data_IF_579009329952
#
_entry.id   IF_579009329952
#
_cell.length_a   1.000
_cell.length_b   1.000
_cell.length_c   1.000
_cell.angle_alpha   90.00
_cell.angle_beta   90.00
_cell.angle_gamma   90.00
#
_symmetry.space_group_name_H-M   'P 1'
#
loop_
_entity.id
_entity.type
_entity.pdbx_description
1 polymer ?
#
# COMPACT_ATOMS: atom_id res chain seq x y z
N UNK A 1 30.49 52.45 9.47
CA UNK A 1 29.08 52.45 9.66
C UNK A 1 28.68 51.23 9.72
N UNK A 2 28.25 50.09 10.73
CA UNK A 2 27.55 48.99 10.92
C UNK A 2 26.30 49.09 10.71
N UNK A 3 25.76 48.02 9.77
CA UNK A 3 24.16 48.01 9.56
C UNK A 3 24.26 46.40 10.33
N UNK A 4 23.42 46.63 11.16
CA UNK A 4 22.66 45.59 12.11
C UNK A 4 21.63 44.80 11.37
N UNK A 5 21.44 43.71 10.83
CA UNK A 5 20.57 42.78 10.14
C UNK A 5 19.83 42.68 11.57
N UNK A 6 18.50 42.51 11.74
CA UNK A 6 17.70 42.20 12.99
C UNK A 6 17.14 40.90 12.52
N UNK A 7 17.24 39.76 12.58
CA UNK A 7 16.92 38.48 11.95
C UNK A 7 15.70 38.24 13.31
N UNK A 8 14.28 38.48 12.71
CA UNK A 8 13.39 37.93 13.93
C UNK A 8 13.29 36.45 13.82
N UNK A 9 13.27 35.51 14.65
CA UNK A 9 13.09 34.13 14.46
C UNK A 9 11.10 34.13 14.52
N UNK A 10 10.96 33.56 13.36
CA UNK A 10 9.67 32.72 12.91
C UNK A 10 9.41 31.73 14.08
N UNK A 11 8.76 31.35 15.08
CA UNK A 11 8.42 30.52 16.15
C UNK A 11 7.43 29.80 14.95
N UNK A 12 7.49 28.54 14.90
CA UNK A 12 7.08 27.73 14.51
C UNK A 12 5.65 27.69 14.92
N UNK A 13 4.42 27.78 14.17
CA UNK A 13 2.93 27.69 14.96
C UNK A 13 2.91 25.99 15.12
N UNK A 14 2.91 25.56 16.52
CA UNK A 14 2.48 24.31 17.13
C UNK A 14 0.97 23.80 16.15
N UNK A 15 0.80 23.01 15.25
CA UNK A 15 -0.05 22.59 14.43
C UNK A 15 -0.96 21.19 15.54
N UNK A 16 -1.89 21.37 16.31
CA UNK A 16 -2.34 20.04 16.09
C UNK A 16 -2.12 19.22 16.31
N UNK A 17 -1.77 18.16 17.19
CA UNK A 17 -1.67 16.39 16.84
C UNK A 17 -2.84 15.98 17.32
N UNK A 18 -4.09 16.38 15.68
CA UNK A 18 -4.92 15.41 16.00
C UNK A 18 -4.99 14.09 15.58
N UNK A 19 -4.54 13.18 16.91
CA UNK A 19 -4.77 11.66 16.88
C UNK A 19 -5.91 12.02 16.33
N UNK A 20 -5.96 11.28 15.07
CA UNK A 20 -7.69 10.72 15.04
C UNK A 20 -7.64 9.61 15.41
N UNK A 21 -8.87 9.30 16.18
CA UNK A 21 -9.09 7.82 16.90
C UNK A 21 -9.79 7.15 15.98
N UNK A 22 -9.84 5.67 15.35
CA UNK A 22 -9.98 4.72 14.56
C UNK A 22 -11.79 5.10 14.51
N UNK A 23 -12.10 5.43 13.30
CA UNK A 23 -13.78 5.88 13.06
C UNK A 23 -14.43 4.76 13.08
N UNK A 24 -14.92 4.74 14.69
CA UNK A 24 -15.67 3.82 14.97
C UNK A 24 -16.75 3.70 14.93
N UNK A 25 -17.84 3.03 14.09
CA UNK A 25 -19.15 2.88 14.16
C UNK A 25 -20.16 2.43 15.38
N UNK A 26 -20.90 3.55 15.59
CA UNK A 26 -21.93 3.18 16.55
C UNK A 26 -22.95 2.35 16.57
N UNK A 27 -23.20 1.17 17.17
CA UNK A 27 -23.66 -0.37 17.10
C UNK A 27 -25.11 -0.11 16.66
N UNK A 28 -26.20 1.22 17.09
CA UNK A 28 -27.39 2.05 16.25
C UNK A 28 -27.02 2.76 15.63
N UNK A 29 -25.79 2.85 14.85
CA UNK A 29 -25.71 3.21 13.77
C UNK A 29 -26.68 3.16 12.58
N UNK A 30 -27.63 4.29 12.12
CA UNK A 30 -28.31 3.93 10.79
C UNK A 30 -27.71 4.58 9.43
N UNK A 31 -27.46 3.31 8.74
CA UNK A 31 -26.92 4.39 7.17
C UNK A 31 -27.90 5.26 6.55
N UNK A 32 -27.36 6.25 6.19
CA UNK A 32 -28.24 7.68 5.67
C UNK A 32 -28.75 6.99 4.05
N UNK A 33 -29.92 7.52 3.83
CA UNK A 33 -30.93 7.03 2.50
C UNK A 33 -30.02 7.56 1.55
N UNK A 34 -29.42 8.13 1.45
CA UNK A 34 -28.34 8.38 -0.01
C UNK A 34 -27.30 6.87 -0.24
N UNK A 35 -26.69 6.16 0.97
CA UNK A 35 -26.17 5.28 1.49
C UNK A 35 -26.53 3.97 0.26
N UNK A 36 -27.36 3.46 -0.19
CA UNK A 36 -27.99 2.76 -1.26
C UNK A 36 -27.30 2.59 -2.35
N UNK A 37 -26.89 3.61 -2.68
CA UNK A 37 -26.08 3.75 -4.27
C UNK A 37 -25.19 3.43 -3.62
N UNK A 38 -24.19 3.70 -2.91
CA UNK A 38 -22.77 3.29 -2.70
C UNK A 38 -22.86 2.14 -2.73
N UNK A 39 -23.97 1.15 -1.72
CA UNK A 39 -23.87 -0.37 -1.81
C UNK A 39 -24.02 -1.35 -2.91
N UNK A 40 -24.86 -0.33 -3.66
CA UNK A 40 -25.34 -1.09 -5.14
C UNK A 40 -23.87 -0.88 -6.01
N UNK A 41 -23.53 0.53 -6.03
CA UNK A 41 -22.50 0.13 -6.95
C UNK A 41 -21.09 -0.77 -6.46
N UNK A 42 -20.79 -0.80 -5.17
CA UNK A 42 -19.97 -1.52 -4.48
C UNK A 42 -20.28 -3.07 -4.94
N UNK A 43 -21.51 -3.32 -4.61
CA UNK A 43 -21.58 -5.03 -4.93
C UNK A 43 -21.48 -5.03 -6.46
N UNK A 44 -22.03 -4.30 -7.99
CA UNK A 44 -22.01 -3.99 -9.16
C UNK A 44 -20.18 -4.65 -9.15
N UNK A 45 -19.16 -3.83 -8.57
CA UNK A 45 -17.74 -3.95 -9.11
C UNK A 45 -17.61 -5.26 -8.30
N UNK A 46 -17.50 -5.68 -6.96
CA UNK A 46 -17.28 -6.76 -6.32
C UNK A 46 -17.66 -7.92 -7.35
N UNK A 47 -18.94 -8.14 -7.60
CA UNK A 47 -19.57 -8.96 -8.29
C UNK A 47 -18.55 -9.50 -9.75
N UNK A 48 -18.02 -8.47 -10.28
CA UNK A 48 -17.40 -8.29 -11.87
C UNK A 48 -15.81 -8.62 -11.23
N UNK A 49 -15.37 -7.85 -10.27
CA UNK A 49 -14.03 -7.92 -9.67
C UNK A 49 -13.37 -9.89 -9.10
N UNK A 50 -14.51 -9.72 -8.31
CA UNK A 50 -14.22 -11.43 -7.52
C UNK A 50 -14.31 -12.23 -8.76
N UNK A 51 -15.05 -12.14 -9.61
CA UNK A 51 -14.84 -13.72 -11.35
C UNK A 51 -13.16 -12.62 -12.01
N UNK A 52 -12.69 -12.03 -11.95
CA UNK A 52 -11.42 -11.79 -12.76
C UNK A 52 -10.83 -12.29 -11.57
N UNK A 53 -10.60 -11.90 -10.11
CA UNK A 53 -9.68 -12.31 -9.21
C UNK A 53 -9.62 -13.82 -9.26
N UNK A 54 -10.66 -14.52 -9.10
CA UNK A 54 -10.51 -15.72 -8.91
C UNK A 54 -9.84 -16.34 -9.91
N UNK A 55 -10.64 -15.62 -11.16
CA UNK A 55 -10.14 -16.71 -12.61
C UNK A 55 -7.84 -16.53 -12.69
N UNK A 56 -7.46 -14.92 -12.17
CA UNK A 56 -6.33 -14.85 -12.22
C UNK A 56 -5.15 -15.53 -10.65
N UNK A 57 -5.77 -16.09 -10.00
CA UNK A 57 -5.33 -16.71 -8.37
C UNK A 57 -5.05 -15.01 -7.92
N UNK A 58 -5.84 -14.69 -7.61
CA UNK A 58 -5.54 -13.10 -6.93
C UNK A 58 -6.85 -12.75 -6.01
N UNK A 59 -6.46 -12.46 -4.47
CA UNK A 59 -6.89 -12.14 -3.47
C UNK A 59 -6.87 -10.76 -3.11
N UNK A 60 -6.13 -9.98 -3.39
CA UNK A 60 -5.60 -8.38 -3.23
C UNK A 60 -5.89 -7.61 -4.25
N UNK A 61 -6.86 -6.85 -4.37
CA UNK A 61 -7.34 -5.97 -5.36
C UNK A 61 -8.51 -4.72 -5.30
N UNK A 62 -8.37 -4.56 -5.76
CA UNK A 62 -9.04 -2.63 -5.84
C UNK A 62 -10.67 -3.49 -6.41
N UNK A 63 -11.56 -2.89 -5.30
CA UNK A 63 -13.22 -3.04 -5.46
C UNK A 63 -13.73 -1.82 -6.09
N UNK A 64 -13.52 -0.59 -5.52
CA UNK A 64 -14.21 0.74 -5.02
C UNK A 64 -13.08 1.82 -5.86
N UNK A 65 -13.03 2.51 -6.61
CA UNK A 65 -12.23 4.43 -6.81
C UNK A 65 -12.88 5.54 -6.88
N UNK A 66 -13.53 5.91 -6.04
CA UNK A 66 -14.23 7.25 -6.02
C UNK A 66 -15.29 7.28 -7.11
N UNK A 67 -15.96 6.24 -7.21
CA UNK A 67 -16.47 5.73 -8.71
C UNK A 67 -18.05 6.53 -8.62
N UNK A 68 -18.18 7.25 -7.39
CA UNK A 68 -19.56 7.65 -7.15
C UNK A 68 -19.15 9.58 -6.29
N UNK A 69 -19.24 10.60 -7.46
CA UNK A 69 -18.40 11.55 -6.45
C UNK A 69 -18.58 12.10 -4.83
N UNK A 70 -19.90 11.18 -4.87
CA UNK A 70 -19.84 11.74 -3.12
C UNK A 70 -19.09 10.66 -2.13
N UNK A 71 -18.73 9.89 -2.47
CA UNK A 71 -17.97 8.28 -1.93
C UNK A 71 -17.05 8.71 -2.52
N UNK A 72 -15.61 9.53 -1.84
CA UNK A 72 -14.38 10.25 -2.39
C UNK A 72 -13.68 8.96 -1.33
N UNK A 73 -13.56 7.32 -1.74
CA UNK A 73 -12.39 6.83 -0.83
C UNK A 73 -12.18 5.82 -2.00
N UNK A 74 -11.25 5.17 -1.34
CA UNK A 74 -10.83 3.53 -2.80
C UNK A 74 -10.45 2.39 -1.38
N UNK A 75 -11.60 1.79 -1.91
CA UNK A 75 -11.10 0.44 -1.19
C UNK A 75 -10.83 -1.18 -1.69
N UNK A 76 -9.79 -1.18 -1.13
CA UNK A 76 -8.88 -2.69 -1.59
C UNK A 76 -9.39 -3.90 -0.90
N UNK A 77 -9.41 -4.95 -1.19
CA UNK A 77 -9.39 -5.99 -0.48
C UNK A 77 -8.23 -6.77 -0.55
N UNK A 78 -7.68 -7.49 0.85
CA UNK A 78 -6.55 -7.81 0.76
C UNK A 78 -6.97 -9.33 2.01
N UNK A 79 -7.08 -10.78 0.58
CA UNK A 79 -7.68 -11.69 1.65
C UNK A 79 -9.16 -11.84 2.27
N UNK A 80 -9.04 -11.67 3.43
CA UNK A 80 -10.60 -11.98 4.28
C UNK A 80 -10.38 -9.97 5.03
N UNK A 81 -9.55 -8.97 4.91
CA UNK A 81 -9.31 -8.19 5.23
C UNK A 81 -9.71 -6.94 3.88
N UNK A 82 -10.43 -5.61 4.49
CA UNK A 82 -10.23 -4.36 3.68
C UNK A 82 -9.67 -3.40 4.00
N UNK A 83 -8.88 -2.91 3.06
CA UNK A 83 -8.55 -1.43 3.11
C UNK A 83 -8.94 -0.13 2.61
N UNK A 84 -9.50 0.35 3.72
CA UNK A 84 -10.63 1.94 2.95
C UNK A 84 -9.28 3.00 3.04
N UNK A 85 -8.61 3.65 1.93
CA UNK A 85 -8.48 4.92 2.15
C UNK A 85 -9.36 6.10 1.65
N UNK A 86 -9.64 7.00 2.67
CA UNK A 86 -10.44 8.28 1.98
C UNK A 86 -9.25 9.16 1.22
N UNK A 87 -9.89 9.88 0.07
CA UNK A 87 -9.45 10.70 -0.38
C UNK A 87 -10.00 12.33 0.12
N UNK A 88 -9.26 13.03 -0.20
CA UNK A 88 -9.52 13.88 0.40
C UNK A 88 -10.62 14.81 -0.27
N UNK A 89 -11.82 15.14 0.30
CA UNK A 89 -13.20 15.77 -0.14
C UNK A 89 -12.83 17.14 -1.26
N UNK A 90 -13.63 17.31 -2.15
CA UNK A 90 -13.48 18.14 -2.77
C UNK A 90 -13.81 19.26 -2.07
N UNK A 91 -13.28 20.51 -2.21
CA UNK A 91 -13.26 21.63 -1.34
C UNK A 91 -15.02 22.30 -1.26
N UNK A 92 -15.84 21.98 -2.07
CA UNK A 92 -16.97 21.99 -2.76
C UNK A 92 -17.90 21.41 -1.67
N UNK A 93 -18.11 20.16 -0.74
CA UNK A 93 -18.44 18.85 0.07
C UNK A 93 -18.61 19.38 1.03
N UNK A 94 -19.93 20.16 1.97
CA UNK A 94 -20.00 19.93 3.13
C UNK A 94 -19.02 18.87 3.99
N UNK A 95 -17.90 19.08 4.92
CA UNK A 95 -17.64 18.15 5.25
C UNK A 95 -18.19 17.37 6.66
N UNK A 96 -19.49 17.85 7.19
CA UNK A 96 -20.03 17.08 7.99
C UNK A 96 -20.77 16.15 6.87
N UNK A 97 -20.72 16.39 5.97
CA UNK A 97 -21.63 15.39 5.00
C UNK A 97 -20.56 14.20 4.77
N UNK A 98 -19.22 14.66 4.42
CA UNK A 98 -18.62 14.06 4.07
C UNK A 98 -18.01 12.83 5.31
N UNK A 99 -18.27 13.40 6.40
CA UNK A 99 -17.91 12.67 7.83
C UNK A 99 -19.26 11.63 7.63
N UNK A 100 -20.20 11.76 7.33
CA UNK A 100 -21.24 10.97 7.28
C UNK A 100 -21.13 9.48 6.13
N UNK A 101 -20.90 10.19 5.06
CA UNK A 101 -20.67 8.91 4.15
C UNK A 101 -19.77 8.48 4.15
N UNK A 102 -18.68 8.93 4.77
CA UNK A 102 -17.26 7.79 5.25
C UNK A 102 -18.46 6.62 6.51
N UNK A 103 -18.73 7.14 7.28
CA UNK A 103 -19.16 6.16 8.38
C UNK A 103 -20.47 5.40 7.96
N UNK A 104 -21.01 5.83 6.57
CA UNK A 104 -21.79 4.67 5.69
C UNK A 104 -21.05 4.01 5.13
N UNK A 105 -19.67 3.97 4.56
CA UNK A 105 -18.88 3.34 3.82
C UNK A 105 -18.53 1.79 4.88
N UNK A 106 -18.19 2.41 6.00
CA UNK A 106 -17.14 1.70 7.21
C UNK A 106 -18.61 0.84 8.15
N UNK A 107 -19.54 0.83 8.03
CA UNK A 107 -20.83 0.52 8.28
C UNK A 107 -21.50 -0.70 7.38
N UNK A 108 -21.26 -0.30 6.20
CA UNK A 108 -22.09 -1.26 5.01
C UNK A 108 -21.23 -2.38 4.46
N UNK A 109 -19.30 -1.80 4.41
CA UNK A 109 -18.34 -2.97 4.22
C UNK A 109 -18.66 -4.06 5.03
N UNK A 110 -18.57 -4.23 6.04
CA UNK A 110 -18.67 -5.52 7.18
C UNK A 110 -20.29 -6.49 6.34
N UNK A 111 -21.36 -5.91 6.17
CA UNK A 111 -22.22 -6.29 6.33
C UNK A 111 -22.53 -6.82 4.70
N UNK A 112 -22.26 -6.14 3.89
CA UNK A 112 -21.66 -6.55 2.44
C UNK A 112 -21.03 -7.79 2.76
N UNK A 113 -20.28 -7.66 2.68
CA UNK A 113 -18.77 -8.58 2.89
C UNK A 113 -19.02 -9.94 3.77
N UNK A 114 -19.55 -9.82 5.08
CA UNK A 114 -19.93 -10.52 5.68
C UNK A 114 -18.52 -10.91 6.56
N UNK A 115 -18.16 -10.06 6.96
CA UNK A 115 -16.89 -10.02 7.57
C UNK A 115 -16.82 -9.20 8.99
N UNK A 116 -16.29 -9.24 9.98
CA UNK A 116 -16.15 -8.59 11.61
C UNK A 116 -15.73 -7.23 10.86
N UNK A 117 -16.04 -5.95 11.81
CA UNK A 117 -15.71 -5.28 11.27
C UNK A 117 -14.11 -4.54 11.65
N UNK A 118 -13.52 -5.35 12.54
CA UNK A 118 -12.63 -5.57 12.93
C UNK A 118 -11.65 -5.69 11.76
N UNK A 119 -12.10 -6.43 10.93
CA UNK A 119 -11.42 -6.16 9.34
C UNK A 119 -11.46 -5.43 8.09
N UNK A 120 -11.70 -4.42 8.84
CA UNK A 120 -11.99 -3.16 7.59
C UNK A 120 -11.18 -2.02 8.32
N UNK A 121 -10.20 -1.97 7.84
CA UNK A 121 -8.71 -0.63 8.19
C UNK A 121 -9.14 0.27 7.29
N UNK A 122 -9.69 1.07 7.48
CA UNK A 122 -9.28 2.85 7.33
C UNK A 122 -7.84 3.16 7.63
N UNK A 123 -7.40 3.79 6.57
CA UNK A 123 -6.50 5.17 6.55
C UNK A 123 -6.58 6.33 5.89
N UNK A 124 -6.67 7.23 6.78
CA UNK A 124 -7.02 9.11 6.42
C UNK A 124 -5.40 9.24 5.67
N UNK A 125 -5.35 9.56 4.31
CA UNK A 125 -4.60 10.37 3.87
C UNK A 125 -4.19 11.63 3.93
N UNK A 126 -3.18 11.74 5.29
CA UNK A 126 -3.37 13.17 5.44
C UNK A 126 -1.46 13.47 4.30
N UNK A 127 -1.51 14.78 4.06
CA UNK A 127 -0.35 14.99 3.36
C UNK A 127 0.63 15.18 4.56
N UNK A 128 1.33 13.62 4.10
CA UNK A 128 2.76 14.02 5.33
C UNK A 128 3.89 14.24 4.23
N UNK A 129 4.79 15.15 5.16
CA UNK A 129 5.99 15.78 4.73
C UNK A 129 7.11 14.58 5.36
N UNK A 130 8.20 14.57 3.88
CA UNK A 130 9.33 14.25 4.68
C UNK A 130 9.11 12.44 4.68
N UNK A 131 10.57 12.10 5.80
CA UNK A 131 10.51 11.27 6.23
C UNK A 131 9.33 10.48 7.08
N UNK A 132 8.83 10.93 7.91
CA UNK A 132 7.12 10.32 8.27
C UNK A 132 6.49 9.20 7.56
N UNK A 133 6.87 8.99 6.62
CA UNK A 133 6.66 8.20 5.45
C UNK A 133 6.81 6.70 5.63
N UNK A 134 8.09 6.75 6.59
CA UNK A 134 8.50 5.40 6.82
C UNK A 134 8.39 5.04 8.49
N UNK A 135 8.27 6.02 9.01
CA UNK A 135 8.09 5.61 10.62
C UNK A 135 6.35 4.58 10.65
N UNK A 136 6.58 3.86 11.47
CA UNK A 136 5.72 2.99 11.87
C UNK A 136 4.13 3.66 12.82
N UNK A 137 2.88 3.83 12.39
CA UNK A 137 2.08 4.30 13.27
C UNK A 137 1.38 3.82 13.88
N UNK A 138 1.98 2.25 13.96
CA UNK A 138 1.14 1.61 15.25
C UNK A 138 1.88 0.10 15.42
N UNK A 139 2.52 -0.22 16.46
CA UNK A 139 3.44 -0.93 16.87
C UNK A 139 2.66 -2.69 16.87
N UNK A 140 1.30 -3.05 16.31
CA UNK A 140 0.59 -4.20 16.10
C UNK A 140 1.42 -5.45 14.87
N UNK A 141 2.36 -4.74 14.61
CA UNK A 141 2.85 -6.11 13.67
C UNK A 141 2.11 -7.04 13.00
N UNK A 142 1.11 -6.58 13.01
CA UNK A 142 0.34 -7.80 12.38
C UNK A 142 0.49 -7.49 10.81
N UNK A 143 0.56 -8.92 10.18
CA UNK A 143 1.07 -9.07 8.63
C UNK A 143 0.07 -10.30 8.33
N UNK A 144 -0.47 -9.77 7.18
CA UNK A 144 -1.12 -10.91 6.35
C UNK A 144 -1.08 -11.30 5.13
N UNK A 145 -1.32 -12.11 4.85
CA UNK A 145 -0.58 -12.79 3.62
C UNK A 145 -1.96 -13.09 2.86
N UNK A 146 -0.88 -12.73 1.72
CA UNK A 146 -1.87 -12.51 0.33
C UNK A 146 -1.59 -13.21 -1.07
N UNK A 147 -2.20 -13.59 -1.69
CA UNK A 147 -1.49 -14.02 -3.16
C UNK A 147 -1.76 -13.10 -4.16
N UNK A 148 -1.18 -13.15 -4.85
CA UNK A 148 -0.97 -12.46 -6.58
C UNK A 148 -0.57 -13.03 -7.91
N UNK A 149 -1.59 -13.42 -8.52
CA UNK A 149 -0.97 -14.48 -9.85
C UNK A 149 -0.14 -15.90 -9.30
N UNK A 150 -0.80 -16.55 -7.99
CA UNK A 150 -0.06 -17.46 -7.23
C UNK A 150 1.30 -17.36 -6.69
N UNK A 151 1.90 -16.13 -6.34
CA UNK A 151 2.47 -15.60 -5.61
C UNK A 151 1.94 -15.17 -4.39
N UNK A 152 2.65 -15.46 -3.34
CA UNK A 152 2.46 -15.06 -1.75
C UNK A 152 2.85 -13.63 -1.18
N UNK A 153 2.53 -12.48 -0.93
CA UNK A 153 3.27 -11.60 -0.39
C UNK A 153 2.31 -11.17 1.27
N UNK A 154 3.63 -10.81 1.68
CA UNK A 154 2.88 -9.92 3.61
C UNK A 154 2.67 -8.88 2.96
N UNK A 155 1.23 -8.25 3.90
CA UNK A 155 1.06 -7.51 3.83
C UNK A 155 1.21 -6.75 4.99
N UNK A 156 1.02 -5.11 5.19
CA UNK A 156 0.10 -4.69 6.56
C UNK A 156 -0.59 -3.78 6.33
N UNK A 157 -1.64 -3.38 7.12
CA UNK A 157 -2.75 -2.69 6.75
C UNK A 157 -2.84 -1.90 7.69
N UNK A 158 -2.17 -1.95 9.03
CA UNK A 158 -2.17 -0.84 10.11
C UNK A 158 -0.84 -0.03 10.52
N UNK A 159 0.21 -0.73 10.13
CA UNK A 159 1.41 0.06 11.17
C UNK A 159 2.03 1.19 9.98
N UNK A 160 1.85 1.12 8.52
CA UNK A 160 2.46 1.82 7.75
C UNK A 160 1.25 2.05 6.91
N UNK A 161 2.10 3.77 6.09
CA UNK A 161 0.85 4.06 5.32
C UNK A 161 0.57 3.39 4.26
N UNK A 162 1.39 2.68 3.49
CA UNK A 162 1.07 1.68 2.86
C UNK A 162 1.45 0.38 3.04
N UNK A 163 0.56 -0.37 2.39
CA UNK A 163 0.41 -1.98 3.11
C UNK A 163 1.46 -2.40 2.61
N UNK A 164 2.32 -2.78 1.62
CA UNK A 164 3.55 -3.47 1.29
C UNK A 164 3.66 -4.06 -0.03
N UNK A 165 2.10 -3.59 -1.01
CA UNK A 165 2.40 -4.45 -2.46
C UNK A 165 1.05 -3.54 -2.92
N UNK A 166 1.75 -2.70 -3.62
CA UNK A 166 0.89 -1.76 -4.54
C UNK A 166 0.38 -2.43 -5.92
N UNK A 167 -1.32 -2.10 -5.54
CA UNK A 167 -1.62 -3.46 -6.33
C UNK A 167 -2.03 -2.79 -7.80
N UNK A 168 -1.98 -1.35 -8.36
CA UNK A 168 -1.44 -0.87 -9.93
C UNK A 168 -0.16 -1.53 -10.50
N UNK A 169 0.86 -1.72 -9.59
CA UNK A 169 1.86 -2.26 -10.53
C UNK A 169 2.12 -3.60 -10.92
N UNK A 170 0.62 -4.62 -10.37
CA UNK A 170 0.63 -5.69 -10.78
C UNK A 170 1.05 -6.01 -12.03
N UNK A 171 0.60 -5.62 -13.50
CA UNK A 171 0.87 -5.53 -14.67
C UNK A 171 2.16 -5.32 -14.97
N UNK A 172 2.84 -4.42 -14.26
CA UNK A 172 4.32 -4.29 -14.35
C UNK A 172 5.17 -5.50 -14.00
N UNK A 173 4.92 -6.20 -12.57
CA UNK A 173 5.18 -7.45 -11.85
C UNK A 173 5.18 -8.02 -13.31
N UNK A 174 4.16 -8.66 -13.87
CA UNK A 174 3.90 -9.65 -14.85
C UNK A 174 5.04 -9.62 -15.75
N UNK A 175 4.95 -8.59 -16.32
CA UNK A 175 6.15 -8.47 -17.58
C UNK A 175 7.82 -8.61 -16.85
N UNK A 176 7.49 -8.41 -15.67
CA UNK A 176 9.43 -8.39 -15.25
C UNK A 176 9.41 -9.65 -14.82
N UNK A 177 8.78 -10.66 -14.85
CA UNK A 177 8.62 -12.24 -14.52
C UNK A 177 8.10 -12.74 -16.48
N UNK A 178 8.23 -12.42 -17.13
CA UNK A 178 8.36 -12.91 -18.53
C UNK A 178 9.69 -11.92 -19.31
N UNK A 179 10.18 -11.45 -18.67
CA UNK A 179 11.98 -10.83 -19.56
C UNK A 179 12.94 -11.85 -18.83
N UNK A 180 12.66 -11.93 -17.55
CA UNK A 180 13.88 -12.22 -16.74
C UNK A 180 14.26 -13.19 -16.44
N UNK A 181 13.95 -14.54 -17.78
CA UNK A 181 14.64 -15.92 -17.83
C UNK A 181 16.25 -15.36 -18.04
N UNK A 182 16.83 -16.29 -17.22
CA UNK A 182 18.07 -16.51 -17.44
C UNK A 182 18.89 -15.38 -17.16
N UNK A 183 18.47 -13.78 -16.56
CA UNK A 183 18.61 -12.67 -16.42
C UNK A 183 19.39 -12.45 -15.06
N UNK A 184 20.66 -11.60 -14.79
CA UNK A 184 20.55 -11.24 -13.66
C UNK A 184 19.48 -9.55 -13.83
N UNK A 185 18.81 -9.76 -12.73
CA UNK A 185 17.84 -8.64 -12.17
C UNK A 185 18.21 -7.74 -11.50
N UNK A 186 18.69 -6.40 -11.70
CA UNK A 186 18.61 -5.58 -10.44
C UNK A 186 17.16 -4.65 -10.24
N UNK A 187 16.88 -4.60 -8.79
CA UNK A 187 15.49 -3.74 -8.12
C UNK A 187 16.49 -2.59 -7.30
N UNK A 188 16.18 -1.32 -7.86
CA UNK A 188 16.35 -0.13 -7.04
C UNK A 188 15.31 0.27 -5.92
N UNK A 189 15.43 1.27 -5.10
CA UNK A 189 14.28 1.32 -4.42
C UNK A 189 13.37 0.74 -3.95
N UNK A 190 13.64 -0.57 -3.52
CA UNK A 190 13.16 -2.05 -4.16
C UNK A 190 12.08 -2.37 -3.21
N UNK A 191 11.85 -1.45 -1.82
CA UNK A 191 10.39 -1.43 -0.82
C UNK A 191 10.98 -3.02 -0.53
N UNK A 192 9.47 -3.70 -0.45
CA UNK A 192 8.91 -5.05 0.30
C UNK A 192 9.38 -5.83 -1.37
N UNK A 193 10.36 -5.68 -2.31
CA UNK A 193 11.13 -6.83 -3.29
C UNK A 193 10.40 -7.30 -4.21
N UNK A 194 8.83 -6.73 -4.45
CA UNK A 194 7.73 -7.47 -4.81
C UNK A 194 8.13 -7.76 -6.50
N UNK A 195 8.55 -6.77 -6.89
CA UNK A 195 9.63 -6.88 -8.00
C UNK A 195 10.40 -8.14 -8.17
N UNK A 196 11.55 -8.39 -7.15
CA UNK A 196 12.40 -9.38 -7.24
C UNK A 196 11.51 -10.71 -6.80
N UNK A 197 10.66 -10.72 -6.38
CA UNK A 197 9.82 -12.05 -6.19
C UNK A 197 9.45 -12.47 -7.24
N UNK A 198 8.50 -11.55 -8.26
CA UNK A 198 8.49 -11.66 -9.94
C UNK A 198 9.38 -11.83 -10.70
N UNK A 199 10.79 -11.54 -10.42
CA UNK A 199 11.95 -11.75 -11.13
C UNK A 199 12.01 -13.43 -11.51
N UNK A 200 12.11 -13.52 -9.83
CA UNK A 200 12.70 -14.97 -9.23
C UNK A 200 11.65 -16.10 -10.10
N UNK A 201 9.79 -15.94 -10.08
CA UNK A 201 9.21 -16.54 -10.39
C UNK A 201 9.81 -16.75 -11.78
N UNK A 202 9.86 -15.60 -12.89
CA UNK A 202 10.27 -15.58 -13.91
C UNK A 202 11.73 -16.20 -14.25
N UNK A 203 12.15 -16.95 -13.72
CA UNK A 203 13.42 -17.83 -13.52
C UNK A 203 14.85 -16.90 -13.75
N UNK A 204 14.73 -15.57 -13.05
CA UNK A 204 16.42 -15.27 -12.92
C UNK A 204 17.19 -15.59 -12.49
N UNK A 205 18.60 -15.48 -13.30
CA UNK A 205 19.72 -16.48 -12.88
C UNK A 205 19.97 -15.94 -11.26
N UNK A 206 19.95 -14.45 -11.25
CA UNK A 206 20.07 -13.98 -9.85
C UNK A 206 19.16 -12.71 -9.96
N UNK A 207 18.98 -12.05 -8.50
CA UNK A 207 18.18 -11.14 -7.91
C UNK A 207 18.95 -9.86 -7.39
N UNK A 208 19.02 -9.04 -7.22
CA UNK A 208 19.90 -8.12 -6.66
C UNK A 208 18.92 -6.77 -5.99
N UNK A 209 18.35 -7.07 -4.62
CA UNK A 209 16.96 -6.19 -4.49
C UNK A 209 18.53 -5.25 -3.37
N UNK A 210 18.16 -3.65 -3.77
CA UNK A 210 18.39 -2.51 -3.43
C UNK A 210 17.62 -1.55 -2.68
N UNK A 211 17.57 -1.25 -1.21
CA UNK A 211 17.09 -0.33 -0.49
C UNK A 211 17.87 0.10 0.78
N UNK A 212 17.19 1.65 1.06
CA UNK A 212 18.07 1.79 2.31
C UNK A 212 18.09 1.39 3.45
N UNK A 213 16.41 1.23 3.60
CA UNK A 213 15.63 0.28 4.51
C UNK A 213 15.93 -1.04 4.75
N UNK A 214 16.50 -1.16 6.07
CA UNK A 214 16.73 -2.60 6.57
C UNK A 214 15.17 -3.15 6.92
N UNK A 215 14.33 -2.49 7.66
CA UNK A 215 13.17 -2.73 7.45
C UNK A 215 12.46 -3.20 5.96
N UNK A 216 12.55 -2.55 5.09
CA UNK A 216 12.06 -2.99 3.71
C UNK A 216 12.95 -4.12 3.32
N UNK A 217 13.96 -4.39 3.20
CA UNK A 217 15.09 -5.49 3.23
C UNK A 217 14.33 -6.57 3.75
N UNK A 218 14.40 -6.79 4.74
CA UNK A 218 13.58 -7.49 5.33
C UNK A 218 12.56 -8.29 5.22
N UNK A 219 11.75 -7.48 4.93
CA UNK A 219 10.37 -7.84 3.93
C UNK A 219 10.18 -8.47 2.87
N UNK A 220 11.47 -7.55 1.98
CA UNK A 220 12.23 -8.21 0.50
C UNK A 220 12.55 -9.97 1.23
N UNK A 221 13.10 -10.23 1.76
CA UNK A 221 13.82 -11.48 1.94
C UNK A 221 12.33 -12.22 2.41
N UNK A 222 11.85 -11.91 3.25
CA UNK A 222 10.72 -12.60 3.69
C UNK A 222 9.61 -13.11 2.59
N UNK A 223 9.53 -12.00 1.61
CA UNK A 223 8.53 -12.50 0.29
C UNK A 223 8.93 -13.57 -0.61
N UNK A 224 10.33 -12.83 -0.91
CA UNK A 224 10.96 -14.61 -1.29
C UNK A 224 10.95 -15.58 -0.98
N UNK A 225 11.47 -15.57 0.33
CA UNK A 225 11.61 -16.90 1.00
C UNK A 225 9.90 -17.43 1.31
N UNK A 226 8.87 -16.55 1.18
CA UNK A 226 7.44 -16.98 1.23
C UNK A 226 6.91 -17.93 0.01
N UNK A 227 7.93 -17.56 -0.69
CA UNK A 227 7.83 -18.08 -2.16
C UNK A 227 8.47 -19.20 -2.63
N UNK A 228 9.51 -19.85 -1.46
CA UNK A 228 10.40 -20.73 -2.42
C UNK A 228 11.30 -19.86 -2.50
N UNK A 229 12.17 -19.23 -2.75
CA UNK A 229 13.19 -17.94 -3.35
C UNK A 229 13.84 -18.17 -2.52
N UNK A 230 15.03 -19.29 -2.18
CA UNK A 230 16.10 -18.92 -1.14
C UNK A 230 17.27 -19.24 -1.99
N UNK A 231 18.38 -18.45 -1.55
CA UNK A 231 20.00 -19.22 -2.03
C UNK A 231 20.68 -18.09 -2.28
N UNK A 232 22.05 -17.87 -2.26
CA UNK A 232 22.93 -17.03 -2.70
C UNK A 232 22.62 -16.00 -3.93
N UNK A 233 21.83 -16.73 -4.65
CA UNK A 233 21.58 -15.97 -6.06
C UNK A 233 20.88 -14.49 -5.90
N UNK A 234 20.24 -14.76 -4.45
CA UNK A 234 18.93 -13.75 -4.48
C UNK A 234 19.38 -12.91 -3.15
N UNK A 235 20.39 -11.20 -3.93
CA UNK A 235 21.01 -10.60 -2.99
C UNK A 235 19.89 -9.77 -2.51
N UNK A 236 20.39 -8.78 -0.70
CA UNK A 236 19.94 -7.94 -0.02
C UNK A 236 20.86 -7.16 -0.05
N UNK A 237 20.72 -5.49 -0.53
CA UNK A 237 22.18 -4.82 -0.37
C UNK A 237 21.47 -3.03 0.16
N UNK A 238 22.04 -2.78 1.35
CA UNK A 238 21.34 -1.76 2.30
C UNK A 238 22.45 -0.65 1.67
N UNK A 239 21.77 -0.14 0.90
CA UNK A 239 22.31 0.99 0.82
C UNK A 239 21.70 2.36 -0.45
N UNK A 240 22.36 3.65 -0.82
CA UNK A 240 21.63 4.29 -1.51
C UNK A 240 21.62 4.18 -2.74
N UNK A 241 20.42 3.98 -3.78
CA UNK A 241 20.66 3.63 -5.10
C UNK A 241 21.39 4.42 -5.75
N UNK A 242 21.75 5.56 -5.41
CA UNK A 242 22.10 6.43 -6.96
C UNK A 242 23.92 6.16 -6.48
N UNK A 243 24.37 6.37 -5.29
CA UNK A 243 25.81 5.95 -4.56
C UNK A 243 26.02 4.33 -5.25
N UNK A 244 25.21 2.92 -4.84
CA UNK A 244 25.40 2.12 -5.19
C UNK A 244 24.90 1.80 -6.63
N UNK A 245 24.76 2.44 -7.58
CA UNK A 245 24.84 2.56 -9.38
C UNK A 245 26.09 3.27 -9.44
N UNK A 246 26.86 4.41 -9.02
CA UNK A 246 28.20 4.70 -9.24
C UNK A 246 29.53 3.93 -8.98
N UNK A 247 28.88 2.80 -7.60
CA UNK A 247 29.86 1.87 -7.30
C UNK A 247 29.92 0.33 -8.82
N UNK A 248 28.56 0.56 -8.93
CA UNK A 248 28.50 -0.67 -9.72
C UNK A 248 29.09 -0.99 -11.59
N UNK A 249 28.99 0.73 -11.65
CA UNK A 249 29.65 1.15 -12.94
C UNK A 249 31.49 0.36 -13.24
N UNK A 250 31.68 0.45 -11.75
CA UNK A 250 32.98 0.00 -12.06
C UNK A 250 33.43 -1.40 -11.82
N UNK A 251 32.59 -2.26 -12.29
CA UNK A 251 32.10 -3.71 -11.80
C UNK A 251 31.72 -4.39 -12.97
N UNK A 252 32.01 -5.74 -13.14
CA UNK A 252 32.22 -6.21 -14.76
C UNK A 252 30.69 -6.69 -14.51
N UNK A 253 29.74 -6.76 -13.55
CA UNK A 253 28.85 -7.30 -13.18
C UNK A 253 27.62 -6.44 -14.76
N UNK A 254 26.66 -7.30 -15.20
CA UNK A 254 25.83 -6.96 -15.99
C UNK A 254 24.21 -7.21 -15.88
N UNK A 255 23.08 -6.14 -15.66
CA UNK A 255 21.99 -6.50 -15.63
C UNK A 255 21.02 -6.26 -16.93
N UNK A 256 19.91 -7.25 -17.09
CA UNK A 256 19.34 -7.13 -18.12
C UNK A 256 18.05 -7.95 -17.82
#
# INVERSE_FOLDING_TARGET
>A
RSVSANTQAITPVDSDEASQAPVTVDPDYQASEYSEMFANRFKKNLKHMAKWAKKNDIDCYRVYDADLPDYAVAIDLYGDAVHVQEYAPPKQIDPEKAVQRLKDVMYLLPLILNIPAAKVVLKLRQKQRGHQQYEAQSAQKQRLKVTESGLQFLVNLTDYLDTGLFLDHRITRQKIASLSKGRDFLNLFAYTGSASVYAAKGKAKSTTTVDMSNTYLGRAEDNLALNGFKGENHKFVRANCLEWLQGAQQTEQRYG
#
